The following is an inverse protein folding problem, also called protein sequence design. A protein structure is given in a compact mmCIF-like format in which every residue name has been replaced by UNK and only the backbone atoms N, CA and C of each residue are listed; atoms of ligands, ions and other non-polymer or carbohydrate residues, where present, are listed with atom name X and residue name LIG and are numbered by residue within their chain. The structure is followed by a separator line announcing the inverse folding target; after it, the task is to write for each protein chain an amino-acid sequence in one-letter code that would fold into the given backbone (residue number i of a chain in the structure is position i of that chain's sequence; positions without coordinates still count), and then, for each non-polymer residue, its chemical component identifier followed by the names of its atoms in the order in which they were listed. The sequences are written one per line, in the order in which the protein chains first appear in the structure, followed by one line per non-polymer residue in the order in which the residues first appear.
data_IF_484447841241
#
_entry.id   IF_484447841241
#
_cell.length_a   1.000
_cell.length_b   1.000
_cell.length_c   1.000
_cell.angle_alpha   90.00
_cell.angle_beta   90.00
_cell.angle_gamma   90.00
#
_symmetry.space_group_name_H-M   'P 1'
#
loop_
_entity.id
_entity.type
_entity.pdbx_description
1 polymer ?
#
# COMPACT_ATOMS: atom_id res chain seq x y z
N UNK A 1 -10.64 3.44 9.13
CA UNK A 1 -9.68 4.86 8.45
C UNK A 1 -8.86 5.37 9.28
N UNK A 2 -7.45 5.27 9.41
CA UNK A 2 -6.59 5.64 10.27
C UNK A 2 -5.34 6.27 9.97
N UNK A 3 -4.43 6.37 10.88
CA UNK A 3 -3.47 7.29 10.49
C UNK A 3 -2.00 6.06 10.03
N UNK A 4 -1.70 6.29 8.90
CA UNK A 4 -0.57 5.45 8.14
C UNK A 4 0.58 6.39 8.70
N UNK A 5 2.13 5.12 9.21
CA UNK A 5 3.38 5.93 9.57
C UNK A 5 4.35 5.25 8.82
N UNK A 6 5.27 5.59 8.19
CA UNK A 6 6.50 5.18 7.33
C UNK A 6 7.48 5.55 8.12
N UNK A 7 8.21 4.45 8.91
CA UNK A 7 9.77 4.76 9.40
C UNK A 7 9.84 5.33 10.80
N UNK A 8 8.39 4.95 11.53
CA UNK A 8 7.73 6.16 12.62
C UNK A 8 7.46 7.26 12.74
N UNK A 9 7.50 8.07 10.85
CA UNK A 9 7.11 9.59 10.56
C UNK A 9 5.30 8.96 10.15
N UNK A 10 4.33 9.83 10.73
CA UNK A 10 3.75 10.51 10.29
C UNK A 10 3.24 10.66 8.62
N UNK A 11 2.83 9.36 7.83
CA UNK A 11 2.74 10.00 6.12
C UNK A 11 1.33 10.22 5.97
N UNK A 12 0.63 10.28 6.36
CA UNK A 12 -1.17 10.41 6.22
C UNK A 12 -2.08 9.72 6.67
N UNK A 13 -2.82 9.74 5.95
CA UNK A 13 -4.53 8.96 5.71
C UNK A 13 -4.31 7.55 5.21
N UNK A 14 -4.44 6.69 6.02
CA UNK A 14 -4.94 5.08 5.04
C UNK A 14 -5.96 4.55 5.76
N UNK A 15 -6.56 4.12 4.59
CA UNK A 15 -8.26 3.53 4.60
C UNK A 15 -7.71 2.24 3.91
N UNK A 16 -8.68 1.08 4.79
CA UNK A 16 -9.16 -0.31 3.63
C UNK A 16 -10.09 0.12 3.47
N UNK A 17 -9.94 0.17 1.53
CA UNK A 17 -10.98 0.05 0.59
C UNK A 17 -11.78 -1.24 0.76
N UNK A 18 -13.56 -1.10 2.01
CA UNK A 18 -14.00 -2.54 1.66
C UNK A 18 -14.32 -2.83 0.08
N UNK A 19 -14.96 -1.35 -0.45
CA UNK A 19 -15.46 -1.61 -1.90
C UNK A 19 -14.66 -0.72 -3.01
N UNK A 20 -13.92 -1.81 -3.95
CA UNK A 20 -13.12 -0.98 -4.95
C UNK A 20 -14.25 -0.67 -6.05
N UNK A 21 -14.49 0.68 -6.67
CA UNK A 21 -15.28 0.84 -7.57
C UNK A 21 -14.30 0.69 -9.15
N UNK A 22 -15.20 0.94 -10.09
CA UNK A 22 -14.57 0.69 -11.53
C UNK A 22 -13.52 0.73 -11.68
N UNK A 23 -13.07 2.37 -11.21
CA UNK A 23 -11.72 2.82 -11.39
C UNK A 23 -10.69 1.95 -10.74
N UNK A 24 -10.53 1.46 -9.52
CA UNK A 24 -9.87 0.36 -8.94
C UNK A 24 -9.52 -0.82 -8.99
N UNK A 25 -10.96 -0.95 -9.68
CA UNK A 25 -10.69 -2.19 -10.14
C UNK A 25 -10.09 -2.41 -11.53
N UNK A 26 -9.67 -1.34 -12.61
CA UNK A 26 -9.35 -0.55 -13.69
C UNK A 26 -7.56 -1.09 -13.61
N UNK A 27 -7.67 0.10 -12.49
CA UNK A 27 -6.02 0.00 -11.71
C UNK A 27 -5.74 -1.59 -11.08
N UNK A 28 -6.28 -2.41 -10.67
CA UNK A 28 -5.88 -3.40 -9.97
C UNK A 28 -5.45 -4.12 -10.80
N UNK A 29 -6.49 -4.51 -12.28
CA UNK A 29 -6.45 -5.65 -13.10
C UNK A 29 -4.86 -4.71 -14.27
N UNK A 30 -4.81 -3.56 -14.31
CA UNK A 30 -3.24 -3.46 -14.85
C UNK A 30 -2.05 -3.69 -14.29
N UNK A 31 -2.55 -3.59 -12.50
CA UNK A 31 -1.07 -4.43 -11.73
C UNK A 31 -0.97 -5.95 -11.74
N UNK A 32 -1.92 -6.33 -12.51
CA UNK A 32 -2.32 -7.88 -11.96
C UNK A 32 -0.69 -8.84 -12.79
N UNK A 33 0.07 -8.21 -13.78
CA UNK A 33 1.32 -8.93 -13.91
C UNK A 33 2.82 -8.49 -13.26
N UNK A 34 2.36 -7.39 -12.48
CA UNK A 34 3.07 -6.47 -11.86
C UNK A 34 3.81 -7.50 -10.44
N UNK A 35 4.34 -8.49 -10.13
CA UNK A 35 4.89 -9.39 -9.31
C UNK A 35 4.93 -8.61 -8.08
N UNK A 36 5.73 -7.31 -8.12
CA UNK A 36 6.55 -6.78 -7.28
C UNK A 36 7.33 -5.59 -7.71
N UNK A 37 7.07 -4.25 -6.83
CA UNK A 37 8.00 -3.05 -7.37
C UNK A 37 7.20 -1.86 -6.90
N UNK A 38 7.47 -0.32 -7.22
CA UNK A 38 6.95 0.46 -7.21
C UNK A 38 6.96 1.67 -8.54
N UNK A 39 5.60 2.35 -8.90
CA UNK A 39 5.80 2.98 -10.13
C UNK A 39 4.70 3.90 -9.98
N UNK A 40 4.69 4.69 -11.10
CA UNK A 40 3.77 5.59 -11.67
C UNK A 40 2.80 5.14 -12.83
N UNK A 41 1.48 5.17 -12.72
CA UNK A 41 1.00 4.93 -13.85
C UNK A 41 -0.31 5.97 -13.98
N UNK A 42 -0.46 6.31 -15.18
CA UNK A 42 -1.81 7.13 -15.39
C UNK A 42 -2.98 6.97 -14.70
N UNK A 43 -3.51 7.88 -14.31
CA UNK A 43 -5.11 7.72 -13.55
C UNK A 43 -5.83 7.87 -14.74
N UNK A 44 -7.01 6.81 -14.39
CA UNK A 44 -7.94 6.77 -15.28
C UNK A 44 -9.46 7.48 -15.22
N UNK A 45 -9.04 9.05 -14.97
CA UNK A 45 -9.63 9.79 -13.94
C UNK A 45 -10.38 11.00 -15.33
N UNK A 46 -10.99 11.37 -15.76
CA UNK A 46 -11.13 12.87 -16.12
C UNK A 46 -11.19 13.79 -15.44
N UNK A 47 -9.96 14.93 -15.41
CA UNK A 47 -9.72 15.75 -14.78
C UNK A 47 -7.53 15.72 -14.60
N UNK A 48 -7.59 16.79 -14.98
CA UNK A 48 -6.07 16.84 -14.32
C UNK A 48 -4.44 15.80 -14.06
N UNK A 49 -3.84 15.00 -15.18
CA UNK A 49 -2.83 14.43 -14.51
C UNK A 49 -2.30 14.16 -13.49
N UNK A 50 -3.37 13.27 -12.91
CA UNK A 50 -3.12 12.89 -11.60
C UNK A 50 -2.30 11.67 -11.57
N UNK A 51 -0.91 11.33 -11.44
CA UNK A 51 -0.68 10.51 -11.48
C UNK A 51 -0.71 9.52 -10.24
N UNK A 52 -1.02 8.24 -10.76
CA UNK A 52 -1.24 7.40 -9.13
C UNK A 52 0.30 6.44 -8.79
N UNK A 53 0.67 6.84 -8.05
CA UNK A 53 2.32 6.19 -7.56
C UNK A 53 1.40 4.85 -7.02
N UNK A 54 1.85 3.76 -7.61
CA UNK A 54 1.45 2.41 -6.82
C UNK A 54 2.88 1.44 -6.09
N UNK A 55 2.40 0.47 -5.29
CA UNK A 55 3.49 0.04 -4.79
C UNK A 55 2.84 -1.76 -4.75
N UNK A 56 3.43 -2.83 -5.26
CA UNK A 56 2.82 -4.07 -4.70
C UNK A 56 4.73 -4.43 -4.60
N UNK A 57 4.40 -5.48 -3.12
CA UNK A 57 5.48 -6.68 -2.85
C UNK A 57 4.45 -7.41 -1.91
N UNK A 58 5.08 -8.74 -1.84
CA UNK A 58 5.14 -9.82 -0.27
C UNK A 58 4.77 -8.78 0.96
N UNK A 59 4.34 -8.90 1.55
CA UNK A 59 3.67 -8.16 2.80
C UNK A 59 3.65 -9.41 3.76
N UNK A 60 4.69 -9.48 4.95
CA UNK A 60 3.78 -10.27 6.31
C UNK A 60 3.31 -9.18 7.38
N UNK A 61 1.97 -9.18 7.42
CA UNK A 61 0.74 -8.63 8.09
C UNK A 61 0.76 -9.50 9.87
N UNK A 62 1.12 -8.42 10.54
CA UNK A 62 0.92 -8.78 11.89
C UNK A 62 -0.05 -7.94 12.68
N UNK A 63 -0.74 -8.06 13.21
CA UNK A 63 -1.99 -7.44 13.84
C UNK A 63 -1.47 -7.76 15.26
N UNK A 64 -1.27 -6.35 15.73
CA UNK A 64 -0.80 -5.75 16.90
C UNK A 64 -1.95 -5.84 18.37
N UNK A 65 -3.07 -4.85 17.64
CA UNK A 65 -4.50 -4.82 18.64
C UNK A 65 -5.25 -4.72 17.48
N UNK A 66 -6.59 -4.47 18.56
CA UNK A 66 -7.70 -4.27 17.65
C UNK A 66 -7.36 -2.85 16.58
N UNK A 67 -6.89 -1.94 16.94
CA UNK A 67 -6.70 -0.67 16.32
C UNK A 67 -5.11 -0.56 15.90
N UNK A 68 -4.59 -1.46 15.67
CA UNK A 68 -3.27 -1.58 15.14
C UNK A 68 -2.90 -2.53 14.40
N UNK A 69 -2.24 -2.17 13.28
CA UNK A 69 -1.62 -3.46 12.26
C UNK A 69 -0.47 -2.72 11.35
N UNK A 70 0.86 -4.09 11.38
CA UNK A 70 2.12 -3.30 10.82
C UNK A 70 1.95 -4.38 9.36
N UNK A 71 2.84 -3.90 8.43
CA UNK A 71 2.93 -4.42 7.32
C UNK A 71 4.23 -4.67 6.64
N UNK A 72 5.18 -5.10 7.09
CA UNK A 72 6.66 -6.09 6.90
C UNK A 72 6.76 -6.15 5.37
N UNK A 73 7.64 -5.70 4.47
CA UNK A 73 7.96 -5.79 3.34
C UNK A 73 8.98 -6.75 3.18
N UNK A 74 8.50 -8.10 2.58
CA UNK A 74 9.46 -9.09 2.62
C UNK A 74 10.58 -9.05 1.24
N UNK A 75 11.47 -9.03 1.23
CA UNK A 75 12.55 -9.19 0.15
C UNK A 75 12.84 -10.57 0.42
N UNK A 76 12.91 -10.75 -1.18
CA UNK A 76 12.58 -12.07 -1.93
C UNK A 76 13.84 -12.59 -1.93
N UNK A 77 15.07 -11.63 -1.58
CA UNK A 77 16.33 -12.17 -1.89
C UNK A 77 16.72 -12.83 0.21
N UNK A 78 15.53 -12.47 1.23
CA UNK A 78 16.10 -13.59 2.37
C UNK A 78 17.08 -13.07 3.07
N UNK A 79 17.81 -11.33 2.80
CA UNK A 79 18.62 -10.86 3.97
C UNK A 79 18.13 -10.08 5.09
N UNK A 80 17.26 -10.87 6.09
CA UNK A 80 16.91 -10.98 7.56
C UNK A 80 15.98 -9.48 8.08
N UNK A 81 16.23 -8.72 7.10
CA UNK A 81 15.52 -7.41 7.69
C UNK A 81 14.22 -6.99 6.69
N UNK A 82 13.26 -6.51 7.19
CA UNK A 82 12.45 -5.61 5.95
C UNK A 82 12.98 -4.34 5.27
N UNK A 83 13.07 -4.15 4.15
CA UNK A 83 13.32 -2.80 3.69
C UNK A 83 12.47 -1.61 4.19
N UNK A 84 11.16 -2.30 4.41
CA UNK A 84 10.00 -1.06 4.89
C UNK A 84 9.00 -1.54 5.93
N UNK A 85 8.90 -0.74 6.45
CA UNK A 85 7.22 -1.22 7.73
C UNK A 85 6.60 -0.12 7.51
N UNK A 86 5.36 -0.31 7.16
CA UNK A 86 3.82 0.68 7.54
C UNK A 86 3.42 0.06 8.63
N UNK A 87 3.03 1.12 9.27
CA UNK A 87 2.34 0.95 10.37
C UNK A 87 0.50 1.52 10.35
N UNK A 88 -0.17 1.47 10.84
CA UNK A 88 -1.60 1.63 10.47
C UNK A 88 -2.35 1.04 12.03
N UNK A 89 -1.94 3.17 12.47
CA UNK A 89 -2.78 2.95 13.71
C UNK A 89 -4.45 3.29 13.78
N UNK A 90 -5.43 2.88 14.06
CA UNK A 90 -6.46 3.26 14.08
C UNK A 90 -6.81 4.05 15.41
N UNK A 91 -7.28 5.31 15.34
CA UNK A 91 -7.49 6.48 16.81
C UNK A 91 -8.79 7.14 16.44
#
# INVERSE_FOLDING_TARGET
MGWGFCNGKKCGFAGRKEYCGVKEWKLLKALEPVSMGAGVMPSYGEGERTEIMYMRAKFERIVGSRDSEAFYMMNPDSNGAPELSVYLLRV
#
